data_IF_579126366401
#
_entry.id   IF_579126366401
#
_cell.length_a   1.000
_cell.length_b   1.000
_cell.length_c   1.000
_cell.angle_alpha   90.00
_cell.angle_beta   90.00
_cell.angle_gamma   90.00
#
_symmetry.space_group_name_H-M   'P 1'
#
loop_
_entity.id
_entity.type
_entity.pdbx_description
1 polymer ?
#
# COMPACT_ATOMS: atom_id res chain seq x y z
N UNK A 1 -8.11 -1.40 -35.22
CA UNK A 1 -6.99 -2.06 -35.18
C UNK A 1 -7.18 -1.75 -33.66
N UNK A 2 -7.35 -2.90 -33.05
CA UNK A 2 -7.56 -3.33 -31.26
C UNK A 2 -6.55 -3.66 -30.87
N UNK A 3 -5.51 -2.93 -30.04
CA UNK A 3 -4.08 -3.19 -30.00
C UNK A 3 -4.53 -4.13 -28.25
N UNK A 4 -4.41 -5.43 -27.89
CA UNK A 4 -4.55 -5.90 -26.30
C UNK A 4 -3.49 -5.05 -25.95
N UNK A 5 -3.93 -4.55 -24.53
CA UNK A 5 -2.95 -3.73 -23.51
C UNK A 5 -2.99 -2.19 -23.94
N UNK A 6 -3.74 -1.61 -24.91
CA UNK A 6 -3.76 0.32 -24.86
C UNK A 6 -5.45 0.04 -24.23
N UNK A 7 -5.95 -0.48 -23.36
CA UNK A 7 -7.66 -0.09 -23.00
C UNK A 7 -7.41 0.83 -22.05
N UNK A 8 -8.02 1.73 -21.89
CA UNK A 8 -7.35 3.11 -20.64
C UNK A 8 -9.24 3.07 -20.31
N UNK A 9 -8.86 2.45 -18.95
CA UNK A 9 -10.10 1.89 -18.05
C UNK A 9 -10.38 3.05 -17.20
N UNK A 10 -11.36 4.11 -17.08
CA UNK A 10 -11.42 5.39 -16.16
C UNK A 10 -13.52 5.22 -15.47
N UNK A 11 -12.69 5.19 -14.46
CA UNK A 11 -13.80 5.42 -12.94
C UNK A 11 -13.50 6.73 -12.29
N UNK A 12 -14.55 7.02 -12.82
CA UNK A 12 -14.17 8.52 -11.76
C UNK A 12 -15.15 9.14 -10.95
N UNK A 13 -15.46 9.80 -9.85
CA UNK A 13 -16.43 10.62 -9.51
C UNK A 13 -18.16 9.85 -9.31
N UNK A 14 -17.84 8.24 -9.00
CA UNK A 14 -18.76 7.41 -9.29
C UNK A 14 -19.15 6.92 -7.79
N UNK A 15 -20.56 6.53 -7.53
CA UNK A 15 -21.31 6.12 -6.41
C UNK A 15 -21.08 4.70 -6.42
N UNK A 16 -21.32 3.64 -5.67
CA UNK A 16 -20.86 1.85 -5.87
C UNK A 16 -22.00 1.95 -4.12
N UNK A 17 -23.16 0.76 -4.51
CA UNK A 17 -24.07 0.95 -3.97
C UNK A 17 -23.63 -0.97 -3.28
N UNK A 18 -23.06 -1.19 -2.68
CA UNK A 18 -22.94 -2.72 -2.07
C UNK A 18 -22.35 -3.66 -3.33
N UNK A 19 -21.56 -2.90 -4.23
CA UNK A 19 -21.43 -3.49 -5.76
C UNK A 19 -19.70 -2.89 -5.62
N UNK A 20 -19.17 -4.08 -6.02
CA UNK A 20 -17.48 -3.88 -5.73
C UNK A 20 -16.65 -4.41 -7.33
N UNK A 21 -16.11 -3.76 -7.65
CA UNK A 21 -14.89 -4.02 -8.81
C UNK A 21 -14.20 -5.09 -8.62
N UNK A 22 -14.39 -5.72 -9.82
CA UNK A 22 -13.34 -7.06 -10.06
C UNK A 22 -12.49 -6.70 -11.49
N UNK A 23 -11.58 -6.74 -11.46
CA UNK A 23 -10.48 -6.10 -12.59
C UNK A 23 -9.42 -7.33 -12.68
N UNK A 24 -9.54 -8.12 -13.66
CA UNK A 24 -8.83 -9.02 -14.01
C UNK A 24 -7.27 -8.50 -14.97
N UNK A 25 -5.86 -9.11 -14.83
CA UNK A 25 -5.03 -8.45 -14.99
C UNK A 25 -5.07 -7.06 -15.94
N UNK A 26 -5.28 -5.91 -14.92
CA UNK A 26 -5.46 -4.72 -15.09
C UNK A 26 -4.35 -4.08 -15.90
N UNK A 27 -4.33 -3.12 -16.48
CA UNK A 27 -3.69 -2.15 -17.95
C UNK A 27 -3.83 -1.21 -17.91
N UNK A 28 -3.12 -0.09 -17.43
CA UNK A 28 -3.90 1.20 -17.78
C UNK A 28 -4.98 1.70 -17.10
N UNK A 29 -5.29 1.05 -15.67
CA UNK A 29 -7.07 1.39 -15.12
C UNK A 29 -6.92 2.67 -14.16
N UNK A 30 -7.89 3.64 -14.36
CA UNK A 30 -8.05 4.45 -12.81
C UNK A 30 -9.27 4.32 -12.57
N UNK A 31 -8.94 4.73 -10.72
CA UNK A 31 -10.22 4.66 -9.84
C UNK A 31 -10.38 5.79 -9.04
N UNK A 32 -10.79 7.19 -9.33
CA UNK A 32 -10.21 8.37 -8.43
C UNK A 32 -11.73 8.80 -8.23
N UNK A 33 -12.15 9.64 -6.43
CA UNK A 33 -12.96 10.71 -6.50
C UNK A 33 -14.06 9.63 -6.15
N UNK A 34 -14.71 8.34 -6.24
CA UNK A 34 -15.39 7.57 -6.16
C UNK A 34 -15.82 7.58 -4.27
N UNK A 35 -17.24 6.66 -4.44
CA UNK A 35 -17.48 6.38 -3.06
C UNK A 35 -18.06 5.09 -3.14
N UNK A 36 -17.42 4.55 -2.07
CA UNK A 36 -17.76 3.04 -2.28
C UNK A 36 -18.69 2.78 -0.84
N UNK A 37 -19.61 1.97 -0.96
CA UNK A 37 -20.80 2.00 0.06
C UNK A 37 -21.27 0.67 0.57
N UNK A 38 -21.65 0.43 1.52
CA UNK A 38 -21.92 -1.04 1.48
C UNK A 38 -21.11 -2.33 1.82
N UNK A 39 -19.82 -2.03 2.07
CA UNK A 39 -18.47 -2.46 2.02
C UNK A 39 -18.15 -3.19 1.11
N UNK A 40 -18.47 -2.77 -0.07
CA UNK A 40 -17.87 -2.32 -1.61
C UNK A 40 -16.61 -2.35 -1.82
N UNK A 41 -15.33 -2.96 -2.66
CA UNK A 41 -14.48 -3.43 -2.65
C UNK A 41 -13.86 -3.11 -4.00
N UNK A 42 -12.56 -2.99 -4.06
CA UNK A 42 -11.66 -3.33 -5.18
C UNK A 42 -11.29 -4.71 -5.20
N UNK A 43 -11.05 -5.57 -6.33
CA UNK A 43 -10.18 -6.99 -6.53
C UNK A 43 -9.77 -7.19 -7.84
N UNK A 44 -7.91 -6.86 -7.48
CA UNK A 44 -7.43 -7.27 -8.76
C UNK A 44 -7.12 -9.04 -8.82
N UNK A 45 -7.90 -9.58 -10.07
CA UNK A 45 -7.40 -10.83 -9.90
C UNK A 45 -6.58 -11.27 -11.40
N UNK A 46 -5.25 -12.31 -11.13
CA UNK A 46 -4.31 -12.49 -11.93
C UNK A 46 -4.73 -13.55 -12.83
N UNK A 47 -5.23 -13.55 -14.14
CA UNK A 47 -5.46 -14.26 -14.75
C UNK A 47 -4.24 -14.90 -15.71
N UNK A 48 -3.36 -13.69 -16.38
CA UNK A 48 -2.29 -14.06 -17.25
C UNK A 48 -1.05 -13.23 -16.17
N UNK A 49 -1.65 -12.87 -14.78
CA UNK A 49 -0.63 -12.62 -13.38
C UNK A 49 0.13 -10.92 -14.05
N UNK A 50 0.02 -9.88 -14.79
CA UNK A 50 -0.05 -8.82 -14.95
C UNK A 50 -0.90 -8.31 -14.61
N UNK A 51 -0.61 -6.65 -14.20
CA UNK A 51 -0.65 -5.61 -13.39
C UNK A 51 -0.32 -4.30 -13.80
N UNK A 52 -0.27 -3.54 -14.53
CA UNK A 52 0.62 -2.52 -15.10
C UNK A 52 -0.49 -1.03 -15.01
N UNK A 53 0.44 0.13 -14.85
CA UNK A 53 -0.64 1.18 -14.80
C UNK A 53 -1.73 1.49 -14.35
N UNK A 54 -1.87 1.13 -12.77
CA UNK A 54 -2.85 1.17 -12.38
C UNK A 54 -3.27 2.40 -11.06
N UNK A 55 -4.09 2.93 -11.20
CA UNK A 55 -4.51 3.78 -10.06
C UNK A 55 -5.51 3.59 -9.09
N UNK A 56 -6.10 3.53 -8.02
CA UNK A 56 -6.61 3.77 -7.14
C UNK A 56 -6.58 4.27 -6.11
N UNK A 57 -7.02 6.23 -6.37
CA UNK A 57 -6.65 6.94 -5.61
C UNK A 57 -7.79 8.16 -4.96
N UNK A 58 -7.63 8.57 -3.88
CA UNK A 58 -8.54 9.81 -3.60
C UNK A 58 -9.94 9.02 -3.42
N UNK A 59 -10.19 7.90 -3.33
CA UNK A 59 -11.92 7.14 -3.03
C UNK A 59 -11.92 7.15 -1.66
N UNK A 60 -13.04 7.12 -1.17
CA UNK A 60 -14.03 6.87 0.13
C UNK A 60 -14.58 5.74 -0.15
N UNK A 61 -14.01 4.85 1.23
CA UNK A 61 -14.87 3.16 1.09
C UNK A 61 -15.28 3.39 2.63
N UNK A 62 -16.71 3.06 2.75
CA UNK A 62 -17.27 3.08 4.03
C UNK A 62 -18.71 1.86 4.28
N UNK A 63 -18.41 0.84 4.89
CA UNK A 63 -19.08 -0.04 5.07
C UNK A 63 -18.94 -0.80 6.47
N UNK A 64 -20.24 -1.51 6.73
CA UNK A 64 -20.84 -2.00 8.47
C UNK A 64 -19.70 -3.20 8.26
N UNK A 65 -19.38 -3.69 7.49
CA UNK A 65 -18.79 -5.03 7.65
C UNK A 65 -17.30 -5.22 7.96
N UNK A 66 -17.32 -5.30 9.23
CA UNK A 66 -15.58 -5.12 10.27
C UNK A 66 -14.96 -6.58 9.14
N UNK A 67 -13.54 -5.78 8.46
CA UNK A 67 -12.28 -6.55 8.44
C UNK A 67 -12.44 -6.66 6.62
N UNK A 68 -13.43 -5.82 5.63
CA UNK A 68 -13.37 -6.20 4.64
C UNK A 68 -12.09 -4.97 3.78
N UNK A 69 -10.97 -5.93 3.20
CA UNK A 69 -10.44 -4.62 2.67
C UNK A 69 -10.74 -3.63 1.53
N UNK A 70 -10.18 -2.25 1.70
CA UNK A 70 -10.61 -1.85 0.36
C UNK A 70 -10.05 -2.25 -1.22
N UNK A 71 -8.98 -2.64 -1.03
CA UNK A 71 -8.41 -2.99 -2.02
C UNK A 71 -7.98 -4.51 -1.87
N UNK A 72 -8.18 -6.04 -2.84
CA UNK A 72 -7.61 -6.66 -2.44
C UNK A 72 -6.85 -7.93 -3.76
N UNK A 73 -6.42 -8.49 -3.68
CA UNK A 73 -5.31 -9.16 -4.76
C UNK A 73 -5.83 -10.44 -4.42
N UNK A 74 -6.63 -11.71 -5.37
CA UNK A 74 -7.03 -12.45 -5.76
C UNK A 74 -6.23 -13.45 -6.06
N UNK A 75 -5.21 -13.80 -5.59
CA UNK A 75 -4.06 -14.40 -6.35
C UNK A 75 -2.19 -13.40 -6.88
N UNK A 76 -1.89 -14.12 -6.68
CA UNK A 76 -0.29 -13.90 -7.07
C UNK A 76 -0.12 -12.95 -8.98
N UNK A 77 0.06 -11.54 -8.33
CA UNK A 77 1.02 -11.28 -9.98
C UNK A 77 2.52 -11.89 -10.01
N UNK A 78 2.57 -12.01 -10.97
CA UNK A 78 4.07 -12.39 -11.45
C UNK A 78 4.62 -10.88 -12.42
N UNK A 79 4.23 -9.90 -12.96
CA UNK A 79 4.34 -9.09 -13.26
C UNK A 79 3.83 -7.70 -12.49
N UNK A 80 4.14 -6.62 -11.86
CA UNK A 80 3.81 -5.49 -11.26
C UNK A 80 4.58 -4.27 -11.55
N UNK A 81 4.08 -3.23 -12.55
CA UNK A 81 4.53 -2.16 -12.50
C UNK A 81 3.60 -0.88 -12.61
N UNK A 82 4.51 -0.30 -12.22
CA UNK A 82 3.40 1.38 -12.13
C UNK A 82 1.91 0.97 -11.33
N UNK A 83 2.26 0.26 -10.17
CA UNK A 83 0.53 1.13 -9.47
C UNK A 83 0.83 1.59 -8.31
N UNK A 84 -0.28 2.02 -8.21
CA UNK A 84 -0.67 3.21 -7.28
C UNK A 84 -2.28 2.82 -6.35
N UNK A 85 -1.97 2.37 -5.12
CA UNK A 85 -3.33 2.79 -4.28
C UNK A 85 -2.73 3.69 -2.97
N UNK A 86 -3.20 4.65 -2.88
CA UNK A 86 -2.40 5.46 -1.97
C UNK A 86 -4.03 6.04 -1.60
N UNK A 87 -4.04 7.54 -1.11
CA UNK A 87 -4.92 8.66 -0.35
C UNK A 87 -6.43 8.07 -0.63
N UNK A 88 -6.60 6.97 -0.25
CA UNK A 88 -7.95 6.45 -0.31
C UNK A 88 -8.47 6.49 1.39
N UNK A 89 -9.39 6.72 1.64
CA UNK A 89 -10.09 6.69 3.28
C UNK A 89 -11.46 5.57 3.51
N UNK A 90 -11.22 5.15 4.54
CA UNK A 90 -12.09 4.38 5.00
C UNK A 90 -12.78 4.45 6.26
N UNK A 91 -13.83 3.82 6.27
CA UNK A 91 -14.48 4.72 7.39
C UNK A 91 -15.67 2.99 8.11
N UNK A 92 -16.11 3.53 9.16
CA UNK A 92 -17.05 2.26 10.00
C UNK A 92 -16.55 0.95 9.85
N UNK A 93 -15.02 0.61 9.74
CA UNK A 93 -14.31 -0.83 10.03
C UNK A 93 -13.91 -1.83 8.87
N UNK A 94 -13.64 -0.84 7.25
CA UNK A 94 -13.02 -1.46 6.37
C UNK A 94 -12.06 -1.41 6.70
N UNK A 95 -10.82 -1.78 5.88
CA UNK A 95 -9.37 -2.15 6.04
C UNK A 95 -8.98 -1.33 5.05
N UNK A 96 -7.54 -0.53 5.42
CA UNK A 96 -7.11 0.44 4.45
C UNK A 96 -5.46 -0.63 3.50
N UNK A 97 -6.04 -0.54 2.60
CA UNK A 97 -4.74 -1.28 1.82
C UNK A 97 -4.18 -0.05 0.63
N UNK A 98 -2.41 -0.44 0.33
CA UNK A 98 -1.94 0.63 0.13
C UNK A 98 -0.65 0.39 -0.67
N UNK A 99 -0.28 0.82 -1.81
CA UNK A 99 0.96 0.67 -2.27
C UNK A 99 2.21 1.28 -1.49
N UNK A 100 2.09 2.31 -1.06
CA UNK A 100 2.26 3.49 0.00
C UNK A 100 2.40 3.08 1.48
N UNK A 101 3.25 2.24 2.62
CA UNK A 101 2.96 2.07 3.63
C UNK A 101 3.62 3.17 4.79
N UNK A 102 3.28 3.49 5.56
CA UNK A 102 3.63 4.25 6.57
C UNK A 102 3.72 3.83 8.36
N UNK A 103 4.69 3.85 8.79
CA UNK A 103 4.59 3.50 9.98
C UNK A 103 5.46 4.06 11.27
N UNK A 104 5.80 4.04 12.35
CA UNK A 104 6.53 4.58 12.89
C UNK A 104 6.43 3.71 14.48
N UNK A 105 7.95 3.50 15.22
CA UNK A 105 7.72 2.82 16.09
C UNK A 105 9.30 3.99 17.39
N UNK A 106 8.87 3.41 18.51
CA UNK A 106 9.78 4.31 19.63
C UNK A 106 10.17 3.45 20.33
N UNK A 107 11.30 3.49 21.17
CA UNK A 107 11.77 3.01 22.14
C UNK A 107 13.33 2.80 22.48
N UNK A 108 14.25 2.78 23.50
CA UNK A 108 15.19 2.40 24.22
C UNK A 108 15.95 0.91 23.37
N UNK A 109 16.59 1.16 21.99
CA UNK A 109 16.43 -0.49 21.47
C UNK A 109 17.74 -0.36 20.50
N UNK A 110 18.73 -1.16 19.81
CA UNK A 110 19.55 -0.97 18.95
C UNK A 110 18.83 -1.52 17.84
N UNK A 111 17.36 -1.94 17.27
CA UNK A 111 16.55 -2.38 16.17
C UNK A 111 15.30 -1.82 16.65
N UNK A 112 14.31 -1.50 15.28
CA UNK A 112 13.18 -1.49 15.11
C UNK A 112 13.03 -1.68 14.07
N UNK A 113 11.97 -3.26 14.13
CA UNK A 113 11.01 -3.06 13.53
C UNK A 113 9.90 -2.88 12.84
N UNK A 114 9.57 -2.15 11.85
CA UNK A 114 8.28 -1.58 11.56
C UNK A 114 7.42 -2.47 10.51
N UNK A 115 6.43 -3.53 11.33
CA UNK A 115 5.80 -3.97 10.81
C UNK A 115 4.37 -3.04 9.33
N UNK A 116 4.75 -3.40 8.15
CA UNK A 116 3.78 -2.91 7.47
C UNK A 116 2.99 -3.66 6.36
N UNK A 117 2.70 -5.22 6.99
CA UNK A 117 1.98 -5.82 6.42
C UNK A 117 0.42 -6.24 6.05
N UNK A 118 -0.30 -5.04 7.56
CA UNK A 118 -1.60 -4.91 7.39
C UNK A 118 -2.06 -3.93 6.34
N UNK A 119 -0.86 -2.91 5.97
CA UNK A 119 -1.24 -1.56 5.17
C UNK A 119 -0.98 -1.99 3.67
N UNK A 120 -0.16 -2.57 3.15
CA UNK A 120 0.90 -3.18 2.00
C UNK A 120 0.00 -4.05 1.23
N UNK A 121 -0.33 -3.22 -0.36
CA UNK A 121 -1.20 -4.28 -1.08
C UNK A 121 -0.65 -5.50 -0.98
N UNK A 122 0.58 -5.70 -1.87
CA UNK A 122 1.65 -6.92 -1.81
C UNK A 122 2.38 -6.83 -1.04
N UNK A 123 2.94 -8.71 -1.07
CA UNK A 123 3.37 -9.42 0.08
C UNK A 123 4.61 -9.24 -0.88
N UNK A 124 5.40 -8.61 0.04
CA UNK A 124 7.61 -8.53 -0.21
C UNK A 124 7.47 -7.82 -1.74
N UNK A 125 6.46 -6.70 -1.69
CA UNK A 125 7.07 -5.90 -3.20
C UNK A 125 7.78 -4.49 -2.53
N UNK A 126 8.26 -4.31 -1.35
CA UNK A 126 8.89 -2.88 -1.19
C UNK A 126 9.96 -2.43 -1.96
N UNK A 127 9.98 -1.49 -2.92
CA UNK A 127 10.73 -1.00 -3.86
C UNK A 127 11.60 -0.07 -3.58
N UNK A 128 10.99 1.07 -2.60
CA UNK A 128 12.01 2.13 -1.89
C UNK A 128 11.29 1.96 -0.53
N UNK A 129 12.53 2.68 0.18
CA UNK A 129 11.84 2.93 1.61
C UNK A 129 13.00 4.33 2.20
N UNK A 130 12.27 4.90 2.63
CA UNK A 130 12.56 6.23 3.25
C UNK A 130 12.10 6.03 4.63
N UNK A 131 13.72 6.51 5.72
CA UNK A 131 13.25 6.88 7.25
C UNK A 131 14.07 7.50 7.39
N UNK A 132 13.12 8.05 8.77
CA UNK A 132 13.69 9.42 9.76
C UNK A 132 13.69 8.23 11.51
N UNK A 133 15.37 9.04 11.35
CA UNK A 133 15.66 8.69 12.65
C UNK A 133 16.02 9.85 13.79
N UNK A 134 14.59 9.42 14.78
CA UNK A 134 14.88 10.69 15.71
C UNK A 134 15.09 10.14 16.87
N UNK A 135 16.26 10.51 17.78
CA UNK A 135 16.99 10.34 18.90
C UNK A 135 16.30 11.00 19.76
N UNK A 136 16.44 10.67 21.03
CA UNK A 136 15.51 11.22 22.47
C UNK A 136 16.53 12.52 22.92
N UNK A 137 18.03 12.33 22.85
CA UNK A 137 19.39 13.43 23.43
C UNK A 137 19.87 13.41 22.61
N UNK A 138 21.01 14.11 22.59
CA UNK A 138 21.89 14.03 22.07
C UNK A 138 22.80 13.31 21.50
N UNK A 139 22.83 12.10 21.31
CA UNK A 139 22.95 10.96 20.73
C UNK A 139 23.20 11.29 19.53
N UNK A 140 24.51 10.65 18.93
CA UNK A 140 24.31 10.76 17.35
C UNK A 140 24.95 9.19 16.84
N UNK A 141 24.27 8.13 16.86
CA UNK A 141 24.74 6.96 16.59
C UNK A 141 24.43 6.69 15.40
N UNK A 142 25.79 5.94 14.82
CA UNK A 142 25.35 5.09 13.20
C UNK A 142 24.69 4.18 13.09
N UNK A 143 22.95 4.56 12.24
CA UNK A 143 21.88 3.91 12.10
C UNK A 143 22.41 3.75 10.66
N UNK A 144 21.45 2.67 10.10
CA UNK A 144 20.91 2.59 8.70
C UNK A 144 19.83 1.45 8.89
N UNK A 145 19.41 1.13 7.75
CA UNK A 145 18.25 0.89 7.51
C UNK A 145 18.94 -0.94 7.24
N UNK A 146 18.72 -2.17 7.57
CA UNK A 146 19.22 -3.42 7.93
C UNK A 146 18.39 -4.37 6.69
N UNK A 147 17.25 -4.34 6.86
CA UNK A 147 16.90 -5.30 5.90
C UNK A 147 15.15 -4.93 5.63
N UNK A 148 14.60 -5.47 4.50
CA UNK A 148 13.54 -5.74 4.13
C UNK A 148 13.01 -6.44 3.36
N UNK A 149 11.60 -7.58 4.54
CA UNK A 149 11.39 -8.96 4.24
C UNK A 149 10.05 -8.85 4.52
N UNK A 150 9.01 -9.65 4.12
CA UNK A 150 7.51 -9.73 4.40
C UNK A 150 7.01 -8.27 4.60
N UNK A 151 7.14 -7.51 4.22
CA UNK A 151 6.90 -5.74 4.53
C UNK A 151 7.28 -5.65 5.86
N UNK A 152 8.28 -6.11 6.09
CA UNK A 152 9.37 -5.94 7.53
C UNK A 152 9.93 -4.68 6.85
N UNK A 153 10.35 -3.55 7.57
CA UNK A 153 11.10 -2.30 7.52
C UNK A 153 12.22 -2.70 8.81
N UNK A 154 13.62 -2.92 8.47
CA UNK A 154 14.57 -3.32 10.04
C UNK A 154 15.19 -2.02 9.75
N UNK A 155 15.35 -1.18 11.27
CA UNK A 155 16.27 -0.18 10.89
C UNK A 155 17.58 -0.45 12.01
N UNK A 156 18.66 -0.53 12.09
CA UNK A 156 19.59 -0.65 13.51
C UNK A 156 19.98 0.43 13.57
N UNK A 157 20.85 0.26 14.54
CA UNK A 157 22.14 1.33 15.00
C UNK A 157 22.91 0.53 16.19
N UNK A 158 24.15 0.91 15.99
CA UNK A 158 25.26 0.61 16.46
C UNK A 158 25.41 0.67 18.17
N UNK A 159 24.55 1.14 18.50
CA UNK A 159 24.70 0.97 20.20
C UNK A 159 22.77 1.48 20.47
N UNK A 160 22.91 0.87 21.66
CA UNK A 160 21.04 1.28 22.44
C UNK A 160 21.27 3.01 22.66
N UNK A 161 19.90 2.84 21.79
CA UNK A 161 19.32 4.55 22.20
C UNK A 161 18.03 4.60 22.17
N UNK A 162 17.30 5.70 23.01
CA UNK A 162 16.08 5.59 22.80
C UNK A 162 15.64 6.73 21.38
N UNK A 163 14.84 6.04 20.85
CA UNK A 163 14.94 7.06 19.49
C UNK A 163 13.25 6.42 18.82
N UNK A 164 12.81 7.39 18.05
CA UNK A 164 11.71 7.36 17.05
C UNK A 164 12.27 7.53 15.95
N UNK A 165 11.53 5.99 15.46
CA UNK A 165 11.58 5.57 13.53
C UNK A 165 10.52 5.91 13.25
N UNK A 166 10.63 6.75 11.96
CA UNK A 166 9.31 6.63 11.19
C UNK A 166 10.05 6.17 9.68
N UNK A 167 9.06 5.24 9.16
CA UNK A 167 9.35 4.93 7.94
C UNK A 167 8.21 4.98 6.84
N UNK A 168 8.45 5.17 5.84
CA UNK A 168 7.69 5.35 4.21
C UNK A 168 7.79 4.15 3.62
N UNK A 169 7.37 3.28 2.84
CA UNK A 169 7.68 1.95 1.89
C UNK A 169 6.61 2.06 0.92
N UNK A 170 7.57 2.33 -0.37
CA UNK A 170 6.79 2.10 -1.68
C UNK A 170 7.01 0.92 -2.31
N UNK A 171 5.84 0.41 -2.99
CA UNK A 171 5.89 -0.28 -3.67
C UNK A 171 5.39 0.05 -5.30
N UNK A 172 5.13 1.18 -5.63
CA UNK A 172 4.41 0.94 -6.73
C UNK A 172 5.50 1.66 -7.60
N UNK A 173 6.57 2.44 -7.23
CA UNK A 173 7.49 3.25 -7.75
C UNK A 173 7.28 4.26 -9.26
N UNK A 174 6.45 5.05 -8.14
CA UNK A 174 6.30 6.68 -8.99
C UNK A 174 7.34 7.78 -8.48
N UNK A 175 7.80 7.98 -9.59
CA UNK A 175 8.49 8.98 -9.84
C UNK A 175 8.43 10.43 -10.20
#
# INVERSE_FOLDING_TARGET
MNLPGATHTRIVNSYFDYTGIVAEDPVQLHISGCFFYGGAFISFKPVNGVIRGVNVVDNIFSGTNKNTDIVKLDGGFKQVDQVQVDRNTVDHGMKLKSTIGRGSISGNKSTWDVDLRSTLLFPNLIKRVDYTFIPADNSFPRHALRSISNNHVVIESDMMVEARVLVMADQGMSY
#
